data_IF_953441821073
#
_entry.id   IF_953441821073
#
_cell.length_a   1.000
_cell.length_b   1.000
_cell.length_c   1.000
_cell.angle_alpha   90.00
_cell.angle_beta   90.00
_cell.angle_gamma   90.00
#
_symmetry.space_group_name_H-M   'P 1'
#
loop_
_entity.id
_entity.type
_entity.pdbx_description
1 polymer ?
2 non-polymer ?
3 non-polymer ?
4 water ?
#
# COMPACT_ATOMS: atom_id res chain seq x y z
N UNK A 1 -13.35 -12.67 -9.85
CA UNK A 1 -12.83 -11.33 -9.63
C UNK A 1 -11.40 -11.40 -9.04
N UNK A 2 -10.35 -11.65 -10.29
CA UNK A 2 -9.04 -11.46 -9.65
C UNK A 2 -8.19 -10.52 -10.49
N UNK A 3 -7.47 -9.63 -9.84
CA UNK A 3 -6.62 -8.68 -10.54
C UNK A 3 -5.17 -8.94 -10.21
N UNK A 4 -4.31 -8.75 -11.20
CA UNK A 4 -2.87 -8.81 -11.03
C UNK A 4 -2.33 -7.40 -11.10
N UNK A 5 -1.66 -6.98 -10.03
CA UNK A 5 -1.03 -5.68 -10.01
C UNK A 5 0.47 -5.85 -10.06
N UNK A 6 1.09 -5.20 -11.04
CA UNK A 6 2.54 -5.24 -11.18
C UNK A 6 3.17 -4.17 -10.28
N UNK A 7 4.15 -4.55 -9.48
CA UNK A 7 4.76 -3.62 -8.53
C UNK A 7 6.17 -3.31 -8.97
N UNK A 8 6.55 -2.04 -8.85
CA UNK A 8 7.87 -1.60 -9.25
C UNK A 8 8.56 -0.87 -8.11
N UNK A 9 9.87 -1.06 -8.01
CA UNK A 9 10.64 -0.40 -6.99
C UNK A 9 10.82 1.02 -7.43
N UNK A 10 10.52 1.97 -6.55
CA UNK A 10 10.49 3.39 -6.94
C UNK A 10 11.89 3.99 -7.10
N UNK A 11 12.85 3.47 -6.35
CA UNK A 11 14.21 3.99 -6.41
C UNK A 11 14.98 3.40 -7.59
N UNK A 12 14.84 2.09 -7.80
CA UNK A 12 15.57 1.42 -8.88
C UNK A 12 14.81 1.42 -10.20
N UNK A 13 13.50 1.61 -10.14
CA UNK A 13 12.68 1.53 -11.34
C UNK A 13 12.45 0.10 -11.83
N UNK A 14 12.97 -0.90 -11.12
CA UNK A 14 12.83 -2.29 -11.58
C UNK A 14 11.59 -2.96 -11.00
N UNK A 15 11.03 -3.91 -11.74
CA UNK A 15 9.92 -4.73 -11.24
C UNK A 15 10.34 -5.51 -10.00
N UNK A 16 9.43 -5.66 -9.04
CA UNK A 16 9.70 -6.46 -7.85
C UNK A 16 8.71 -7.61 -7.68
N UNK A 17 7.78 -7.74 -8.62
CA UNK A 17 6.84 -8.85 -8.63
C UNK A 17 5.42 -8.36 -8.80
N UNK A 18 4.47 -9.15 -8.34
CA UNK A 18 3.07 -8.83 -8.51
C UNK A 18 2.32 -9.06 -7.21
N UNK A 19 1.15 -8.44 -7.11
CA UNK A 19 0.21 -8.79 -6.04
C UNK A 19 -1.08 -9.18 -6.67
N UNK A 20 -1.64 -10.30 -6.24
CA UNK A 20 -2.92 -10.74 -6.76
C UNK A 20 -4.00 -10.28 -5.81
N UNK A 21 -5.04 -9.66 -6.35
CA UNK A 21 -6.17 -9.18 -5.54
C UNK A 21 -7.38 -10.03 -5.79
N UNK A 22 -8.02 -10.50 -4.73
CA UNK A 22 -9.22 -11.33 -4.87
C UNK A 22 -10.31 -10.89 -3.92
N UNK A 23 -11.56 -10.99 -4.38
CA UNK A 23 -12.72 -10.72 -3.54
C UNK A 23 -13.17 -12.01 -2.87
N UNK A 24 -13.33 -12.01 -1.54
CA UNK A 24 -14.12 -13.07 -0.85
C UNK A 24 -15.12 -12.52 0.10
N UNK A 25 -15.89 -13.39 0.73
CA UNK A 25 -16.98 -12.94 1.57
C UNK A 25 -16.52 -12.06 2.72
N UNK A 26 -15.22 -12.13 3.07
CA UNK A 26 -14.73 -11.37 4.21
C UNK A 26 -13.98 -10.10 3.87
N UNK A 27 -13.79 -9.83 2.58
CA UNK A 27 -13.11 -8.64 2.13
C UNK A 27 -12.19 -8.91 0.95
N UNK A 28 -11.22 -8.04 0.74
CA UNK A 28 -10.26 -8.22 -0.34
C UNK A 28 -8.98 -8.83 0.20
N UNK A 29 -8.53 -9.90 -0.43
CA UNK A 29 -7.26 -10.54 -0.04
C UNK A 29 -6.18 -10.11 -1.03
N UNK A 30 -5.06 -9.68 -0.47
CA UNK A 30 -3.90 -9.27 -1.24
C UNK A 30 -2.85 -10.35 -1.09
N UNK A 31 -2.50 -11.02 -2.19
CA UNK A 31 -1.52 -12.11 -2.14
C UNK A 31 -0.27 -11.69 -2.87
N UNK A 32 0.79 -11.37 -2.13
CA UNK A 32 2.00 -10.84 -2.77
C UNK A 32 2.89 -11.94 -3.28
N UNK A 33 3.60 -11.64 -4.37
CA UNK A 33 4.71 -12.47 -4.82
C UNK A 33 5.80 -11.48 -5.20
N UNK A 34 6.47 -10.96 -4.18
CA UNK A 34 7.43 -9.90 -4.38
C UNK A 34 8.80 -10.32 -3.92
N UNK A 35 9.81 -9.65 -4.44
CA UNK A 35 11.18 -9.92 -4.01
C UNK A 35 11.96 -8.61 -3.95
N UNK A 36 13.19 -8.66 -3.45
CA UNK A 36 14.06 -7.46 -3.45
C UNK A 36 13.59 -6.34 -2.51
N UNK A 37 12.91 -6.72 -1.44
CA UNK A 37 12.48 -5.74 -0.45
C UNK A 37 13.30 -5.94 0.85
N UNK A 38 13.37 -4.92 1.69
CA UNK A 38 14.05 -5.07 2.96
C UNK A 38 13.29 -5.94 3.94
N UNK A 39 13.97 -6.88 4.60
CA UNK A 39 13.30 -7.73 5.57
C UNK A 39 12.60 -6.91 6.63
N UNK A 40 11.45 -7.39 7.05
CA UNK A 40 10.73 -6.80 8.15
C UNK A 40 9.33 -6.42 7.72
N UNK A 41 8.66 -5.64 8.56
CA UNK A 41 7.28 -5.23 8.31
C UNK A 41 7.23 -3.90 7.58
N UNK A 42 6.40 -3.84 6.56
CA UNK A 42 6.29 -2.64 5.74
C UNK A 42 4.87 -2.07 5.71
N UNK A 43 4.75 -0.77 5.88
CA UNK A 43 3.45 -0.15 5.68
C UNK A 43 2.94 -0.47 4.28
N UNK A 44 1.63 -0.68 4.19
CA UNK A 44 1.03 -1.23 2.97
C UNK A 44 -0.36 -0.59 2.87
N UNK A 45 -0.57 0.27 1.87
CA UNK A 45 -1.88 0.99 1.78
C UNK A 45 -2.30 1.23 0.36
N UNK A 46 -3.61 1.37 0.17
CA UNK A 46 -4.16 1.87 -1.10
C UNK A 46 -4.06 3.37 -1.00
N UNK A 47 -3.54 3.99 -2.04
CA UNK A 47 -3.50 5.46 -2.15
C UNK A 47 -4.50 5.96 -3.18
N UNK A 48 -4.79 7.25 -3.12
CA UNK A 48 -5.89 7.80 -3.92
C UNK A 48 -5.71 7.77 -5.44
N UNK A 49 -4.56 8.19 -5.93
CA UNK A 49 -4.42 8.45 -7.37
C UNK A 49 -3.81 7.28 -8.09
N UNK A 50 -4.26 7.06 -9.33
CA UNK A 50 -3.77 6.00 -10.18
C UNK A 50 -2.44 6.31 -10.85
N UNK A 51 -1.45 6.63 -10.05
CA UNK A 51 -0.11 6.90 -10.57
C UNK A 51 0.94 6.54 -9.56
N UNK A 52 2.10 6.10 -10.07
CA UNK A 52 3.25 5.83 -9.24
C UNK A 52 4.38 6.82 -9.50
N UNK A 53 4.10 7.84 -10.30
CA UNK A 53 5.06 8.89 -10.59
C UNK A 53 5.44 9.71 -9.35
N UNK A 54 6.51 10.48 -9.47
CA UNK A 54 6.92 11.36 -8.39
C UNK A 54 6.04 12.60 -8.27
N UNK A 55 6.12 13.23 -7.11
CA UNK A 55 5.54 14.54 -6.91
C UNK A 55 6.67 15.36 -6.34
N UNK A 56 6.42 16.62 -6.05
CA UNK A 56 7.41 17.36 -5.32
C UNK A 56 6.75 18.11 -4.21
N UNK A 57 7.47 18.29 -3.12
CA UNK A 57 6.93 19.03 -2.02
C UNK A 57 8.04 19.92 -1.48
N UNK A 58 7.77 21.22 -1.45
CA UNK A 58 8.73 22.19 -0.93
C UNK A 58 10.09 22.04 -1.59
N UNK A 59 10.08 21.74 -2.89
CA UNK A 59 11.31 21.65 -3.65
C UNK A 59 12.04 20.33 -3.54
N UNK A 60 11.44 19.36 -2.86
CA UNK A 60 12.05 18.03 -2.74
C UNK A 60 11.25 17.00 -3.53
N UNK A 61 11.96 16.10 -4.19
CA UNK A 61 11.33 15.03 -4.92
C UNK A 61 10.75 14.00 -3.94
N UNK A 62 9.50 13.61 -4.19
CA UNK A 62 8.85 12.56 -3.40
C UNK A 62 8.56 11.41 -4.33
N UNK A 63 9.32 10.33 -4.18
CA UNK A 63 9.11 9.18 -5.05
C UNK A 63 7.72 8.62 -4.78
N UNK A 64 7.02 8.24 -5.84
CA UNK A 64 5.66 7.75 -5.71
C UNK A 64 4.65 8.80 -5.24
N UNK A 65 5.07 10.06 -5.14
CA UNK A 65 4.20 11.07 -4.59
C UNK A 65 2.93 11.35 -5.39
N UNK A 66 2.94 11.05 -6.69
CA UNK A 66 1.78 11.35 -7.54
C UNK A 66 0.56 10.48 -7.18
N UNK A 67 0.78 9.45 -6.36
CA UNK A 67 -0.32 8.62 -5.90
C UNK A 67 -1.17 9.35 -4.87
N UNK A 68 -0.70 10.50 -4.41
CA UNK A 68 -1.42 11.21 -3.36
C UNK A 68 -1.43 10.47 -2.02
N UNK A 69 -2.44 10.77 -1.22
CA UNK A 69 -2.54 10.28 0.15
C UNK A 69 -3.20 8.92 0.21
N UNK A 70 -3.45 8.46 1.43
CA UNK A 70 -4.18 7.20 1.60
C UNK A 70 -5.62 7.31 1.09
N UNK A 71 -6.09 6.25 0.43
CA UNK A 71 -7.46 6.20 -0.05
C UNK A 71 -8.43 6.37 1.13
N UNK A 72 -9.34 7.34 1.02
CA UNK A 72 -10.11 7.81 2.19
C UNK A 72 -11.47 8.31 1.70
N UNK A 73 -12.26 7.41 1.13
CA UNK A 73 -13.55 7.80 0.53
C UNK A 73 -14.56 8.32 1.55
N UNK A 74 -14.33 8.09 2.84
CA UNK A 74 -15.21 8.66 3.86
C UNK A 74 -14.65 9.90 4.54
N UNK A 75 -13.56 10.41 3.99
CA UNK A 75 -12.99 11.70 4.44
C UNK A 75 -12.76 11.76 5.93
N UNK A 76 -12.08 10.72 6.42
CA UNK A 76 -11.82 10.61 7.84
C UNK A 76 -10.62 11.42 8.24
N UNK A 77 -9.69 11.59 7.31
CA UNK A 77 -8.45 12.30 7.62
C UNK A 77 -7.68 11.69 8.80
N UNK A 78 -7.78 10.37 8.96
CA UNK A 78 -7.12 9.68 10.06
C UNK A 78 -6.55 8.38 9.58
N UNK A 79 -5.39 7.99 10.11
CA UNK A 79 -4.78 6.70 9.77
C UNK A 79 -5.04 5.69 10.91
N UNK A 80 -5.38 4.45 10.56
CA UNK A 80 -5.75 3.50 11.58
C UNK A 80 -5.62 2.05 11.12
N UNK A 81 -6.50 1.22 11.66
CA UNK A 81 -6.45 -0.22 11.42
C UNK A 81 -7.30 -0.63 10.23
N UNK A 82 -7.09 -1.84 9.74
CA UNK A 82 -7.94 -2.35 8.66
C UNK A 82 -9.34 -2.71 9.12
N UNK A 83 -9.55 -2.80 10.42
CA UNK A 83 -10.84 -3.23 10.98
C UNK A 83 -11.50 -2.13 11.83
N UNK A 84 -11.04 -0.90 11.68
CA UNK A 84 -11.68 0.26 12.32
C UNK A 84 -12.21 1.18 11.22
N UNK A 85 -13.36 1.82 11.48
CA UNK A 85 -14.05 2.53 10.40
C UNK A 85 -13.71 4.01 10.25
N UNK A 86 -13.29 4.66 11.34
CA UNK A 86 -13.06 6.11 11.27
C UNK A 86 -11.62 6.45 10.88
N UNK A 87 -11.12 5.75 9.87
CA UNK A 87 -9.81 6.05 9.32
C UNK A 87 -9.78 5.61 7.87
N UNK A 88 -8.68 5.88 7.20
CA UNK A 88 -8.60 5.64 5.73
C UNK A 88 -9.05 4.21 5.37
N UNK A 89 -9.98 4.08 4.42
CA UNK A 89 -10.39 2.75 3.98
C UNK A 89 -9.20 2.07 3.28
N UNK A 90 -8.21 2.85 2.84
CA UNK A 90 -7.01 2.25 2.23
C UNK A 90 -6.01 1.59 3.17
N UNK A 91 -6.31 1.59 4.47
CA UNK A 91 -5.34 1.06 5.45
C UNK A 91 -5.36 -0.47 5.48
N UNK A 92 -4.26 -1.09 5.05
CA UNK A 92 -4.19 -2.56 4.95
C UNK A 92 -3.34 -3.10 6.10
N UNK A 93 -3.43 -4.38 6.38
CA UNK A 93 -2.44 -4.98 7.30
C UNK A 93 -1.03 -4.77 6.75
N UNK A 94 -0.05 -4.74 7.65
CA UNK A 94 1.32 -4.56 7.22
C UNK A 94 1.83 -5.75 6.42
N UNK A 95 2.76 -5.47 5.52
CA UNK A 95 3.31 -6.47 4.62
C UNK A 95 4.64 -7.02 5.15
N UNK A 96 4.70 -8.32 5.38
CA UNK A 96 5.91 -8.93 5.93
C UNK A 96 6.89 -9.36 4.85
N UNK A 97 8.16 -9.00 5.04
CA UNK A 97 9.22 -9.42 4.13
C UNK A 97 10.21 -10.30 4.87
N UNK A 98 10.48 -11.46 4.28
CA UNK A 98 11.35 -12.45 4.90
C UNK A 98 12.82 -12.02 4.88
N UNK A 99 13.64 -12.78 5.61
CA UNK A 99 15.06 -12.48 5.65
C UNK A 99 15.67 -12.46 4.25
N UNK A 100 15.11 -13.27 3.35
CA UNK A 100 15.58 -13.31 1.96
C UNK A 100 15.00 -12.24 1.04
N UNK A 101 14.25 -11.29 1.60
CA UNK A 101 13.75 -10.17 0.80
C UNK A 101 12.46 -10.46 0.05
N UNK A 102 11.82 -11.60 0.34
CA UNK A 102 10.59 -11.97 -0.36
C UNK A 102 9.35 -11.66 0.47
N UNK A 103 8.29 -11.24 -0.21
CA UNK A 103 7.00 -11.05 0.48
C UNK A 103 6.00 -12.00 -0.12
N UNK A 104 5.53 -12.94 0.70
CA UNK A 104 4.56 -13.94 0.22
C UNK A 104 3.38 -14.13 1.18
N UNK A 105 3.31 -13.35 2.25
CA UNK A 105 2.26 -13.58 3.28
C UNK A 105 1.03 -12.78 2.84
N UNK A 106 -0.09 -13.45 2.55
CA UNK A 106 -1.31 -12.75 2.10
C UNK A 106 -1.97 -12.06 3.28
N UNK A 107 -2.70 -10.97 3.01
CA UNK A 107 -3.40 -10.27 4.05
C UNK A 107 -4.81 -9.90 3.57
N UNK A 108 -5.69 -9.68 4.54
CA UNK A 108 -7.11 -9.37 4.27
C UNK A 108 -7.46 -7.93 4.64
N UNK A 109 -8.21 -7.26 3.77
CA UNK A 109 -8.80 -5.96 4.10
C UNK A 109 -10.33 -6.12 4.15
N UNK A 110 -10.89 -6.28 5.34
CA UNK A 110 -12.33 -6.55 5.45
C UNK A 110 -13.22 -5.38 5.01
N UNK A 111 -12.67 -4.17 4.96
CA UNK A 111 -13.50 -3.00 4.66
C UNK A 111 -13.57 -2.67 3.16
N UNK A 112 -12.74 -3.32 2.35
CA UNK A 112 -12.65 -2.99 0.94
C UNK A 112 -13.43 -3.94 0.04
N UNK A 113 -13.87 -3.43 -1.09
CA UNK A 113 -14.37 -4.30 -2.17
C UNK A 113 -13.39 -4.22 -3.33
N UNK A 114 -13.32 -5.27 -4.12
CA UNK A 114 -12.43 -5.25 -5.26
C UNK A 114 -12.86 -4.18 -6.28
N UNK A 115 -14.17 -4.05 -6.49
CA UNK A 115 -14.65 -3.06 -7.47
C UNK A 115 -14.19 -1.63 -7.20
N UNK A 116 -14.09 -1.25 -5.94
CA UNK A 116 -13.72 0.13 -5.68
C UNK A 116 -12.23 0.41 -5.86
N UNK A 117 -11.42 -0.64 -6.03
CA UNK A 117 -9.98 -0.44 -6.09
C UNK A 117 -9.43 -0.04 -7.45
N UNK A 118 -10.20 -0.25 -8.52
CA UNK A 118 -9.68 0.08 -9.84
C UNK A 118 -9.28 1.55 -9.92
N UNK A 119 -8.12 1.82 -10.52
CA UNK A 119 -7.66 3.18 -10.71
C UNK A 119 -6.91 3.78 -9.53
N UNK A 120 -6.78 3.02 -8.45
CA UNK A 120 -6.02 3.50 -7.31
C UNK A 120 -4.62 2.87 -7.35
N UNK A 121 -3.77 3.24 -6.43
CA UNK A 121 -2.43 2.70 -6.38
C UNK A 121 -2.24 1.90 -5.10
N UNK A 122 -1.43 0.84 -5.18
CA UNK A 122 -0.98 0.10 -4.03
C UNK A 122 0.43 0.55 -3.69
N UNK A 123 0.66 0.90 -2.44
CA UNK A 123 1.94 1.39 -2.00
C UNK A 123 2.57 0.53 -0.93
N UNK A 124 3.89 0.33 -1.03
CA UNK A 124 4.67 -0.30 0.04
C UNK A 124 5.68 0.71 0.51
N UNK A 125 5.75 0.90 1.82
CA UNK A 125 6.62 1.93 2.39
C UNK A 125 7.90 1.35 2.99
N UNK A 126 8.85 2.24 3.27
CA UNK A 126 10.13 1.83 3.89
C UNK A 126 9.95 1.35 5.31
N UNK A 127 9.23 2.15 6.11
CA UNK A 127 8.94 1.83 7.49
C UNK A 127 7.74 0.91 7.62
N UNK A 128 7.39 0.62 8.86
CA UNK A 128 6.28 -0.27 9.18
C UNK A 128 4.98 0.46 9.24
N UNK A 129 4.07 -0.04 10.06
CA UNK A 129 2.75 0.56 10.21
C UNK A 129 2.16 0.21 11.57
N UNK A 130 2.20 1.16 12.50
CA UNK A 130 1.54 0.91 13.79
C UNK A 130 0.07 1.32 13.82
N UNK A 131 -0.47 1.65 12.64
CA UNK A 131 -1.88 1.92 12.51
C UNK A 131 -2.32 3.09 13.39
N UNK A 132 -1.47 4.12 13.42
CA UNK A 132 -1.72 5.37 14.17
C UNK A 132 -0.99 6.50 13.49
N UNK A 133 -1.41 7.74 13.78
CA UNK A 133 -0.63 8.89 13.35
C UNK A 133 0.38 9.34 14.43
N UNK A 134 0.53 8.51 15.47
CA UNK A 134 1.50 8.78 16.56
C UNK A 134 2.30 7.51 16.79
N UNK A 135 3.61 7.61 17.02
CA UNK A 135 4.34 8.88 17.12
C UNK A 135 4.71 9.49 15.79
N UNK A 136 4.48 8.79 14.69
CA UNK A 136 4.76 9.34 13.37
C UNK A 136 3.52 9.25 12.52
N UNK A 137 3.37 10.23 11.64
CA UNK A 137 2.22 10.30 10.77
C UNK A 137 2.12 9.02 9.97
N UNK A 138 0.90 8.63 9.66
CA UNK A 138 0.67 7.59 8.66
C UNK A 138 1.34 6.26 9.03
N UNK A 139 1.36 5.99 10.33
CA UNK A 139 1.84 4.72 10.85
C UNK A 139 3.36 4.56 10.88
N UNK A 140 4.09 5.63 10.55
CA UNK A 140 5.54 5.55 10.45
C UNK A 140 6.07 4.89 9.18
N UNK A 141 5.23 4.76 8.14
CA UNK A 141 5.71 4.17 6.89
C UNK A 141 6.83 4.96 6.24
N UNK A 142 6.76 6.27 6.37
CA UNK A 142 7.77 7.10 5.74
C UNK A 142 7.79 6.95 4.24
N UNK A 143 9.00 6.85 3.68
CA UNK A 143 9.17 6.88 2.24
C UNK A 143 8.43 5.77 1.53
N UNK A 144 8.04 6.04 0.29
CA UNK A 144 7.42 5.04 -0.55
C UNK A 144 8.52 4.28 -1.29
N UNK A 145 8.50 2.95 -1.21
CA UNK A 145 9.55 2.17 -1.86
C UNK A 145 9.12 1.36 -3.06
N UNK A 146 7.85 0.94 -3.11
CA UNK A 146 7.37 0.19 -4.25
C UNK A 146 5.90 0.52 -4.47
N UNK A 147 5.46 0.44 -5.72
CA UNK A 147 4.14 0.95 -6.05
C UNK A 147 3.61 0.27 -7.28
N UNK A 148 2.29 0.14 -7.37
CA UNK A 148 1.67 -0.30 -8.61
C UNK A 148 0.30 0.26 -8.74
N UNK A 149 -0.14 0.44 -9.98
CA UNK A 149 -1.47 0.97 -10.26
C UNK A 149 -2.43 -0.18 -10.49
N UNK A 150 -3.56 -0.15 -9.79
CA UNK A 150 -4.57 -1.17 -9.93
C UNK A 150 -5.38 -0.90 -11.20
N UNK A 151 -5.34 -1.86 -12.10
CA UNK A 151 -6.09 -1.75 -13.35
C UNK A 151 -7.44 -2.42 -13.17
X LIG B 1 -3.94 5.45 6.28
X LIG C 1 0.86 4.32 1.89
#
# INVERSE_FOLDING_TARGET
QDLTVKMTDLQTGKPVGTIELSQNKYGVVFIPELADLTPGEHGFHIHQNGSCASSEKDGKVVLGGAAGGHYDPEHTNKHGFPWTDDNHKGDLPALFVSANGLATNPVLAPRLTLKELKGHAIMIHAGGDNHSDMPKALGGGGARVACGVIQ
ZN ZN
CU CU
#
